data_IF_311047858891
#
_entry.id   IF_311047858891
#
_cell.length_a   1.000
_cell.length_b   1.000
_cell.length_c   1.000
_cell.angle_alpha   90.00
_cell.angle_beta   90.00
_cell.angle_gamma   90.00
#
_symmetry.space_group_name_H-M   'P 1'
#
loop_
_entity.id
_entity.type
_entity.pdbx_description
1 polymer ?
#
# COMPACT_ATOMS: atom_id res chain seq x y z
N UNK A 1 20.52 -9.37 -10.70
CA UNK A 1 19.49 -8.11 -11.14
C UNK A 1 20.25 -6.82 -11.35
N UNK A 2 20.26 -6.13 -12.06
CA UNK A 2 20.54 -4.83 -12.81
C UNK A 2 20.36 -3.73 -11.69
N UNK A 3 21.42 -2.98 -10.75
CA UNK A 3 21.15 -2.51 -9.48
C UNK A 3 20.36 -1.26 -10.52
N UNK A 4 20.62 -0.77 -11.77
CA UNK A 4 20.27 0.33 -12.82
C UNK A 4 18.69 0.02 -12.77
N UNK A 5 18.20 -1.14 -13.30
CA UNK A 5 16.96 -1.22 -13.36
C UNK A 5 15.87 -0.79 -12.27
N UNK A 6 16.39 -1.18 -11.29
CA UNK A 6 15.68 -1.07 -9.57
C UNK A 6 15.43 0.23 -9.25
N UNK A 7 16.87 0.93 -9.07
CA UNK A 7 16.91 2.64 -9.41
C UNK A 7 16.01 3.28 -10.44
N UNK A 8 16.01 2.98 -11.51
CA UNK A 8 15.20 3.19 -12.64
C UNK A 8 13.66 3.17 -12.77
N UNK A 9 13.10 2.49 -11.44
CA UNK A 9 11.97 2.01 -11.07
C UNK A 9 11.49 2.80 -10.27
N UNK A 10 12.49 2.64 -9.05
CA UNK A 10 12.50 3.07 -7.27
C UNK A 10 12.17 5.04 -7.52
N UNK A 11 13.13 5.82 -8.28
CA UNK A 11 12.82 6.83 -8.26
C UNK A 11 11.57 7.71 -8.76
N UNK A 12 10.81 7.30 -9.68
CA UNK A 12 10.02 7.64 -10.73
C UNK A 12 8.25 7.00 -8.96
N UNK A 13 8.38 6.10 -8.62
CA UNK A 13 7.77 5.33 -7.43
C UNK A 13 8.01 6.38 -6.28
N UNK A 14 8.86 6.73 -5.65
CA UNK A 14 9.73 8.08 -5.28
C UNK A 14 8.63 9.00 -4.89
N UNK A 15 9.01 9.78 -6.59
CA UNK A 15 8.47 11.16 -6.86
C UNK A 15 6.99 10.67 -6.83
N UNK A 16 6.32 9.57 -6.85
CA UNK A 16 5.30 9.56 -7.24
C UNK A 16 4.27 9.64 -5.95
N UNK A 17 4.74 8.99 -5.36
CA UNK A 17 4.51 8.46 -3.50
C UNK A 17 4.72 10.66 -2.91
N UNK A 18 5.69 11.26 -3.02
CA UNK A 18 5.68 12.37 -2.57
C UNK A 18 4.58 13.05 -3.38
N UNK A 19 4.32 12.97 -4.92
CA UNK A 19 3.40 14.06 -4.97
C UNK A 19 1.98 13.86 -4.82
N UNK A 20 1.69 12.39 -4.38
CA UNK A 20 1.01 11.62 -3.23
C UNK A 20 -0.12 12.44 -1.75
N UNK A 21 1.18 12.71 -1.37
CA UNK A 21 1.26 12.89 -0.27
C UNK A 21 1.10 15.03 -0.38
N UNK A 22 1.85 15.48 -1.15
CA UNK A 22 1.87 16.57 -1.24
C UNK A 22 0.87 17.79 -2.00
N UNK A 23 0.34 16.82 -2.69
CA UNK A 23 -0.99 17.31 -3.90
C UNK A 23 -2.18 17.75 -3.17
N UNK A 24 -2.39 18.91 -3.18
CA UNK A 24 -3.52 19.56 -2.63
C UNK A 24 -4.65 18.99 -3.04
N UNK A 25 -4.68 19.19 -4.33
CA UNK A 25 -6.11 18.66 -5.38
C UNK A 25 -6.46 17.11 -4.62
N UNK A 26 -7.13 16.89 -4.03
CA UNK A 26 -7.28 15.42 -4.28
C UNK A 26 -8.06 13.92 -5.23
N UNK A 27 -8.49 14.86 -5.92
CA UNK A 27 -8.16 14.07 -7.40
C UNK A 27 -7.07 13.43 -7.60
N UNK A 28 -6.14 14.70 -7.89
CA UNK A 28 -4.15 14.30 -8.69
C UNK A 28 -3.68 13.77 -7.39
N UNK A 29 -3.67 13.73 -6.06
CA UNK A 29 -3.12 12.80 -4.86
C UNK A 29 -3.61 11.65 -5.15
N UNK A 30 -5.20 11.34 -5.16
CA UNK A 30 -5.21 9.67 -5.30
C UNK A 30 -4.71 9.01 -7.01
N UNK A 31 -4.81 9.67 -8.12
CA UNK A 31 -3.83 9.68 -9.02
C UNK A 31 -2.32 9.09 -8.58
N UNK A 32 -1.93 10.42 -8.45
CA UNK A 32 -0.60 9.90 -7.41
C UNK A 32 -0.25 8.70 -6.79
N UNK A 33 -0.72 8.32 -6.10
CA UNK A 33 -1.00 7.42 -5.37
C UNK A 33 -1.77 6.17 -5.99
N UNK A 34 -2.23 5.91 -7.07
CA UNK A 34 -2.23 4.68 -7.48
C UNK A 34 -1.38 4.25 -8.19
N UNK A 35 -0.37 5.48 -8.76
CA UNK A 35 0.43 5.33 -9.70
C UNK A 35 1.95 4.75 -8.51
N UNK A 36 1.89 4.83 -7.44
CA UNK A 36 2.61 4.61 -6.24
C UNK A 36 2.31 3.26 -6.55
N UNK A 37 1.48 2.55 -6.23
CA UNK A 37 1.65 1.23 -6.57
C UNK A 37 1.93 0.26 -7.57
N UNK A 38 1.22 1.09 -9.05
CA UNK A 38 1.99 0.71 -10.01
C UNK A 38 3.68 0.27 -9.47
N UNK A 39 4.07 1.08 -9.52
CA UNK A 39 5.84 1.51 -8.97
C UNK A 39 6.39 0.20 -8.16
N UNK A 40 5.43 0.11 -6.82
CA UNK A 40 5.74 -0.42 -6.32
C UNK A 40 5.60 -1.95 -6.61
N UNK A 41 4.63 -1.91 -6.86
CA UNK A 41 3.95 -3.86 -8.08
C UNK A 41 5.31 -4.33 -8.81
N UNK A 42 5.57 -3.17 -9.25
CA UNK A 42 7.00 -3.53 -10.63
C UNK A 42 8.08 -3.35 -9.56
N UNK A 43 8.20 -3.50 -8.88
CA UNK A 43 9.84 -3.21 -7.93
C UNK A 43 9.43 -5.00 -7.31
N UNK A 44 8.38 -5.55 -6.84
CA UNK A 44 8.00 -6.71 -6.42
C UNK A 44 7.88 -7.80 -7.51
N UNK A 45 7.60 -7.58 -8.77
CA UNK A 45 8.17 -8.57 -10.22
C UNK A 45 9.19 -8.48 -10.33
N UNK A 46 9.87 -7.27 -10.04
CA UNK A 46 11.28 -7.18 -10.34
C UNK A 46 12.36 -8.36 -9.16
N UNK A 47 11.38 -8.15 -7.81
CA UNK A 47 12.45 -8.82 -6.87
C UNK A 47 11.50 -10.49 -7.21
N UNK A 48 10.80 -11.14 -8.01
CA UNK A 48 10.70 -12.41 -8.24
C UNK A 48 9.42 -12.47 -6.91
N UNK A 49 9.04 -12.08 -6.57
CA UNK A 49 7.44 -11.62 -5.64
C UNK A 49 6.37 -11.41 -6.55
N UNK A 50 6.42 -12.51 -7.36
CA UNK A 50 5.03 -12.34 -8.50
C UNK A 50 3.56 -11.94 -7.86
N UNK A 51 3.53 -13.19 -6.52
CA UNK A 51 1.86 -13.21 -6.12
C UNK A 51 1.97 -11.92 -5.31
N UNK A 52 2.69 -11.16 -4.75
CA UNK A 52 2.73 -10.09 -3.91
C UNK A 52 2.39 -8.76 -5.15
N UNK A 53 3.28 -8.85 -6.36
CA UNK A 53 2.81 -7.59 -7.43
C UNK A 53 1.46 -7.77 -7.96
N UNK A 54 1.20 -9.09 -7.67
CA UNK A 54 -0.33 -9.32 -8.89
C UNK A 54 -1.50 -8.92 -7.49
N UNK A 55 -1.21 -9.00 -6.39
CA UNK A 55 -2.09 -8.91 -5.27
C UNK A 55 -2.10 -7.09 -5.05
N UNK A 56 -1.22 -6.54 -5.00
CA UNK A 56 -0.81 -5.09 -5.36
C UNK A 56 -1.75 -4.32 -6.55
N UNK A 57 -1.64 -5.31 -7.24
CA UNK A 57 -2.49 -4.41 -9.01
C UNK A 57 -3.87 -4.88 -8.62
N UNK A 58 -4.34 -6.01 -8.37
CA UNK A 58 -5.78 -6.12 -8.54
C UNK A 58 -6.42 -5.57 -6.98
N UNK A 59 -6.02 -5.32 -5.71
CA UNK A 59 -6.58 -5.33 -4.92
C UNK A 59 -6.28 -3.78 -4.23
N UNK A 60 -5.04 -3.01 -4.64
CA UNK A 60 -4.92 -1.84 -4.38
C UNK A 60 -5.16 -1.07 -5.03
N UNK A 61 -4.77 -1.32 -6.76
CA UNK A 61 -5.05 -0.66 -7.47
C UNK A 61 -6.49 -0.77 -8.07
N UNK A 62 -7.21 -1.91 -8.40
CA UNK A 62 -8.29 -2.25 -8.46
C UNK A 62 -9.29 -1.93 -7.93
N UNK A 63 -9.09 -2.32 -6.56
CA UNK A 63 -10.29 -2.53 -5.84
C UNK A 63 -10.43 -1.12 -5.30
N UNK A 64 -8.99 -0.48 -4.43
CA UNK A 64 -9.07 0.22 -3.22
C UNK A 64 -8.77 1.67 -3.96
N UNK A 65 -8.26 1.87 -4.56
CA UNK A 65 -8.13 2.95 -5.64
C UNK A 65 -8.95 3.56 -6.55
N UNK A 66 -9.61 2.31 -7.27
CA UNK A 66 -10.82 3.09 -7.45
C UNK A 66 -12.52 3.29 -6.69
N UNK A 67 -12.20 2.75 -5.57
CA UNK A 67 -13.09 3.16 -4.89
C UNK A 67 -12.79 4.53 -3.93
N UNK A 68 -11.74 4.88 -3.61
CA UNK A 68 -11.48 6.14 -3.36
C UNK A 68 -11.15 7.29 -4.14
N UNK A 69 -11.54 6.37 -5.64
CA UNK A 69 -11.83 7.89 -6.95
C UNK A 69 -13.38 8.28 -6.92
N UNK A 70 -14.24 7.15 -6.41
CA UNK A 70 -15.53 7.06 -6.35
C UNK A 70 -15.85 8.12 -5.05
N UNK A 71 -15.39 7.90 -4.31
CA UNK A 71 -15.35 8.46 -2.89
C UNK A 71 -15.24 9.70 -2.74
N UNK A 72 -14.38 10.25 -3.18
CA UNK A 72 -13.80 11.28 -3.72
C UNK A 72 -14.73 11.80 -4.47
N UNK A 73 -15.31 11.69 -5.48
CA UNK A 73 -16.08 12.19 -6.63
C UNK A 73 -17.33 12.28 -5.84
N UNK A 74 -17.95 11.59 -5.54
CA UNK A 74 -19.41 11.43 -4.48
C UNK A 74 -19.37 12.56 -3.55
N UNK A 75 -18.03 12.90 -3.08
CA UNK A 75 -17.99 13.74 -2.02
C UNK A 75 -17.34 15.31 -2.24
N UNK A 76 -18.54 16.06 -2.42
CA UNK A 76 -18.14 17.74 -3.09
C UNK A 76 -17.40 17.89 -1.76
N UNK A 77 -16.43 17.85 -0.99
CA UNK A 77 -15.96 18.30 -0.13
C UNK A 77 -14.80 19.33 -0.63
N UNK A 78 -15.10 20.82 -1.06
CA UNK A 78 -13.91 21.80 -1.31
C UNK A 78 -12.88 22.01 -0.35
N UNK A 79 -11.95 21.60 -0.30
CA UNK A 79 -10.70 21.21 0.50
C UNK A 79 -9.38 22.57 0.18
N UNK A 80 -10.35 23.44 0.46
CA UNK A 80 -10.08 25.09 0.20
C UNK A 80 -10.07 26.11 1.60
N UNK A 81 -8.92 25.08 1.98
CA UNK A 81 -7.63 26.12 3.35
C UNK A 81 -6.64 25.43 3.01
N UNK A 82 -6.02 26.54 3.08
CA UNK A 82 -4.28 26.61 2.90
C UNK A 82 -3.77 25.91 4.08
N UNK A 83 -3.29 24.89 4.12
CA UNK A 83 -2.48 24.20 4.83
C UNK A 83 -1.66 24.57 5.11
N UNK A 84 -0.67 25.58 6.23
CA UNK A 84 0.07 26.23 6.32
C UNK A 84 0.95 24.85 6.86
N UNK A 85 2.47 25.09 5.79
CA UNK A 85 3.53 23.95 6.44
C UNK A 85 3.76 23.69 8.04
N UNK A 86 2.69 22.58 8.83
CA UNK A 86 2.87 22.67 10.26
C UNK A 86 4.27 21.88 10.52
N UNK A 87 5.15 22.67 11.59
CA UNK A 87 6.72 22.60 11.42
C UNK A 87 6.36 21.17 12.18
N UNK A 88 5.94 21.11 12.95
CA UNK A 88 5.73 19.77 13.98
C UNK A 88 5.73 18.83 13.28
N UNK A 89 4.51 18.46 12.67
CA UNK A 89 4.69 17.89 11.70
C UNK A 89 5.67 17.47 10.95
N UNK A 90 6.60 18.21 10.24
CA UNK A 90 7.19 17.63 8.94
C UNK A 90 8.78 17.62 9.97
N UNK A 91 8.86 17.81 11.09
CA UNK A 91 10.09 17.51 12.67
C UNK A 91 9.66 16.08 12.49
N UNK A 92 8.50 15.45 13.46
CA UNK A 92 8.25 14.29 13.60
C UNK A 92 8.27 13.48 12.27
N UNK A 93 7.89 13.82 10.58
CA UNK A 93 8.22 12.80 9.56
C UNK A 93 10.32 12.89 9.86
N UNK A 94 10.54 13.64 9.57
CA UNK A 94 12.01 13.92 9.64
C UNK A 94 12.51 12.99 11.02
N UNK A 95 12.39 12.89 11.75
CA UNK A 95 12.66 11.96 13.02
C UNK A 95 12.29 10.62 12.64
N UNK A 96 11.11 10.33 12.60
CA UNK A 96 10.74 8.77 12.31
C UNK A 96 11.51 8.43 10.71
N UNK A 97 11.41 9.09 10.22
CA UNK A 97 12.61 8.43 8.75
C UNK A 97 14.23 8.59 9.21
N UNK A 98 14.22 9.46 10.01
CA UNK A 98 16.23 9.50 10.44
C UNK A 98 16.13 7.93 11.80
N UNK A 99 15.25 7.59 11.82
CA UNK A 99 15.10 6.65 13.18
C UNK A 99 15.22 5.70 11.87
N UNK A 100 14.26 5.10 11.56
CA UNK A 100 13.71 3.99 10.32
C UNK A 100 15.22 3.87 9.68
N UNK A 101 15.84 5.09 9.24
CA UNK A 101 16.83 4.95 8.01
C UNK A 101 18.19 3.95 8.98
N UNK A 102 18.37 4.76 10.26
CA UNK A 102 19.08 4.88 11.41
C UNK A 102 19.57 3.20 11.81
N UNK A 103 18.33 2.44 11.82
CA UNK A 103 17.68 1.56 12.45
C UNK A 103 18.26 0.19 11.19
N UNK A 104 17.41 0.82 9.89
CA UNK A 104 18.07 -0.55 9.48
C UNK A 104 20.13 -0.34 8.57
N UNK A 105 20.14 0.46 8.71
CA UNK A 105 22.26 0.72 8.84
C UNK A 105 22.94 0.41 10.12
N UNK A 106 22.21 0.68 11.27
CA UNK A 106 22.30 -0.09 12.23
C UNK A 106 22.19 -1.66 12.70
N UNK A 107 21.16 -2.12 11.66
CA UNK A 107 21.15 -3.87 11.57
C UNK A 107 21.58 -4.60 10.54
N UNK A 108 22.94 -4.23 11.39
CA UNK A 108 24.23 -5.03 10.52
C UNK A 108 23.36 -6.56 10.07
N UNK A 109 23.56 -6.49 8.58
CA UNK A 109 22.80 -7.68 7.42
C UNK A 109 23.85 -8.64 8.13
N UNK A 110 22.04 -9.37 9.15
CA UNK A 110 21.92 -10.63 9.79
C UNK A 110 22.17 -11.85 7.91
N UNK A 111 23.66 -11.90 8.09
CA UNK A 111 23.71 -12.79 6.28
C UNK A 111 23.13 -14.23 6.74
N UNK A 112 21.52 -13.65 6.45
CA UNK A 112 21.14 -14.96 6.84
C UNK A 112 20.94 -15.93 5.41
N UNK A 113 21.87 -16.50 5.83
CA UNK A 113 22.34 -17.51 4.72
C UNK A 113 21.01 -17.98 3.75
N UNK A 114 21.35 -17.13 2.57
CA UNK A 114 19.79 -16.97 2.12
C UNK A 114 19.43 -18.26 1.80
N UNK A 115 18.28 -18.44 2.22
CA UNK A 115 17.82 -19.92 2.28
C UNK A 115 17.66 -19.83 0.50
N UNK A 116 17.60 -20.88 0.07
CA UNK A 116 17.26 -20.98 -1.26
C UNK A 116 15.95 -19.96 -1.39
N UNK A 117 15.94 -19.27 -2.03
CA UNK A 117 14.08 -18.55 -2.06
C UNK A 117 13.55 -19.86 -3.52
N UNK A 118 13.42 -20.60 -3.04
CA UNK A 118 12.47 -21.57 -3.89
C UNK A 118 11.05 -20.15 -4.37
N UNK A 119 11.10 -19.96 -5.44
CA UNK A 119 10.16 -18.89 -5.76
C UNK A 119 8.88 -19.65 -4.77
N UNK A 120 8.21 -18.93 -4.31
CA UNK A 120 7.11 -19.21 -3.13
C UNK A 120 5.64 -19.31 -4.38
N UNK A 121 5.91 -20.46 -4.40
CA UNK A 121 4.74 -20.83 -6.03
C UNK A 121 3.77 -20.23 -5.11
N UNK A 122 2.53 -19.83 -6.01
CA UNK A 122 1.19 -19.28 -5.40
C UNK A 122 0.32 -20.47 -4.33
N UNK A 123 0.71 -22.19 -5.15
CA UNK A 123 0.36 -23.05 -4.66
C UNK A 123 0.87 -23.42 -3.27
N UNK A 124 2.47 -22.59 -2.50
CA UNK A 124 2.52 -22.82 -1.45
C UNK A 124 2.08 -21.90 -0.56
N UNK A 125 1.51 -20.84 -1.36
CA UNK A 125 1.27 -19.57 0.01
C UNK A 125 -0.24 -20.31 0.59
N UNK A 126 -0.85 -20.88 -0.70
CA UNK A 126 -2.77 -21.35 -0.75
C UNK A 126 -2.52 -22.67 0.12
N UNK A 127 -1.43 -23.67 0.30
CA UNK A 127 -1.05 -25.13 1.79
C UNK A 127 -1.10 -24.35 3.07
N UNK A 128 -0.20 -23.09 2.96
CA UNK A 128 0.55 -22.49 4.00
C UNK A 128 -0.75 -22.28 5.15
N UNK A 129 -1.68 -20.86 4.05
CA UNK A 129 -2.61 -20.57 4.65
C UNK A 129 -3.96 -21.85 5.17
N UNK A 130 -3.85 -22.72 4.58
CA UNK A 130 -5.04 -23.67 4.48
C UNK A 130 -5.02 -24.83 5.91
N UNK A 131 -3.34 -25.17 6.31
CA UNK A 131 -2.59 -25.15 7.51
C UNK A 131 -2.32 -24.96 8.53
N UNK A 132 -1.55 -24.28 8.45
CA UNK A 132 -0.48 -23.06 9.59
C UNK A 132 -1.31 -21.89 9.80
N UNK A 133 -2.13 -21.49 8.70
CA UNK A 133 -2.20 -19.80 8.74
C UNK A 133 -3.76 -20.30 8.91
N UNK A 134 -4.67 -20.98 9.04
CA UNK A 134 -6.04 -21.61 9.05
C UNK A 134 -6.93 -20.13 9.91
N UNK A 135 -6.49 -19.56 11.41
CA UNK A 135 -7.22 -18.89 12.12
C UNK A 135 -7.13 -17.09 11.59
N UNK A 136 -5.64 -16.69 10.72
CA UNK A 136 -5.99 -15.28 10.59
C UNK A 136 -6.57 -15.35 8.96
N UNK A 137 -6.86 -16.54 8.65
CA UNK A 137 -7.68 -17.00 7.28
C UNK A 137 -9.21 -16.80 8.31
N UNK A 138 -9.59 -17.12 8.84
CA UNK A 138 -10.62 -17.41 9.14
C UNK A 138 -11.18 -16.09 9.76
N UNK A 139 -10.70 -15.07 10.59
CA UNK A 139 -10.59 -13.68 10.88
C UNK A 139 -11.16 -12.65 9.59
N UNK A 140 -10.10 -13.12 8.65
CA UNK A 140 -10.14 -12.21 7.49
C UNK A 140 -11.85 -12.28 7.19
N UNK A 141 -12.43 -13.88 7.03
CA UNK A 141 -13.58 -14.00 6.82
C UNK A 141 -14.77 -13.49 7.63
N UNK A 142 -14.38 -13.08 8.90
CA UNK A 142 -15.43 -12.60 9.87
C UNK A 142 -15.35 -10.96 9.16
N UNK A 143 -14.01 -10.50 9.63
CA UNK A 143 -13.91 -9.24 8.88
C UNK A 143 -14.81 -8.73 7.56
N UNK A 144 -14.51 -9.32 6.65
CA UNK A 144 -15.45 -9.26 5.59
C UNK A 144 -16.86 -9.21 5.61
N UNK A 145 -17.52 -10.23 6.70
CA UNK A 145 -18.87 -10.53 6.55
C UNK A 145 -19.19 -9.36 7.66
N UNK A 146 -18.37 -8.81 8.40
CA UNK A 146 -18.82 -7.46 9.52
C UNK A 146 -18.84 -6.18 8.62
N UNK A 147 -18.02 -6.42 7.63
CA UNK A 147 -17.72 -5.03 6.74
C UNK A 147 -19.25 -4.98 5.42
N UNK A 148 -19.78 -6.56 5.03
CA UNK A 148 -20.88 -5.97 4.24
C UNK A 148 -21.60 -5.40 5.43
N UNK A 149 -21.75 -6.64 6.60
CA UNK A 149 -23.18 -6.09 7.17
C UNK A 149 -23.15 -4.25 7.91
N UNK A 150 -22.13 -4.32 7.82
CA UNK A 150 -21.81 -2.28 8.12
C UNK A 150 -22.13 -1.49 7.03
N UNK A 151 -22.00 -2.05 6.01
CA UNK A 151 -22.03 -1.23 4.38
C UNK A 151 -23.64 -1.24 4.63
N UNK A 152 -23.91 -2.52 4.33
CA UNK A 152 -25.86 -3.09 4.53
C UNK A 152 -26.44 -1.75 5.39
N UNK A 153 -26.01 -2.11 7.20
CA UNK A 153 -26.79 -0.92 7.48
C UNK A 153 -26.68 0.44 7.09
N UNK A 154 -25.85 1.03 7.05
CA UNK A 154 -25.61 2.44 6.46
C UNK A 154 -26.55 2.87 5.50
N UNK A 155 -26.81 1.89 4.34
CA UNK A 155 -27.43 2.03 3.07
C UNK A 155 -29.01 2.12 3.38
N UNK A 156 -29.36 1.43 4.70
CA UNK A 156 -30.83 1.13 4.99
C UNK A 156 -30.91 2.46 5.91
N UNK A 157 -29.73 3.09 6.47
CA UNK A 157 -30.28 4.51 7.28
C UNK A 157 -30.72 5.39 6.75
N UNK A 158 -29.96 5.58 5.37
CA UNK A 158 -30.09 6.91 4.63
C UNK A 158 -31.45 6.77 3.76
N UNK A 159 -32.11 5.53 3.60
CA UNK A 159 -33.84 5.45 3.44
C UNK A 159 -34.26 5.89 4.52
N UNK A 160 -34.42 6.39 5.45
CA UNK A 160 -34.85 6.77 6.53
C UNK A 160 -35.46 8.23 6.89
#
# INVERSE_FOLDING_TARGET
MSSVAFVLIAVPTLAAALAAATLQKLMHATLSFALTFIGVATLFFLLGAEFVGLVLVFVYIGAVAVLVVFTILLTRRDVGKDRGVNWGGAFLAVAMFGGLTWAILKTQSVAIAAPHIRALTVRRIGEALMTSYVWPLQCVGLLLTAALIGALVLVMEEKR
#
